data_IF_623974959591
#
_entry.id   IF_623974959591
#
_cell.length_a   1.000
_cell.length_b   1.000
_cell.length_c   1.000
_cell.angle_alpha   90.00
_cell.angle_beta   90.00
_cell.angle_gamma   90.00
#
_symmetry.space_group_name_H-M   'P 1'
#
loop_
_entity.id
_entity.type
_entity.pdbx_description
1 polymer ?
#
# COMPACT_ATOMS: atom_id res chain seq x y z
N UNK A 1 -19.41 19.66 37.40
CA UNK A 1 -20.16 18.43 36.73
C UNK A 1 -19.89 18.54 35.03
N UNK A 2 -20.89 20.02 34.78
CA UNK A 2 -21.03 19.34 32.82
C UNK A 2 -19.44 19.62 32.56
N UNK A 3 -18.89 20.75 33.19
CA UNK A 3 -17.27 21.14 32.68
C UNK A 3 -16.62 19.28 32.10
N UNK A 4 -16.57 18.69 32.81
CA UNK A 4 -15.92 17.83 33.03
C UNK A 4 -16.51 16.54 31.67
N UNK A 5 -17.89 16.41 31.51
CA UNK A 5 -18.37 15.55 30.53
C UNK A 5 -18.02 16.29 29.62
N UNK A 6 -18.24 17.72 29.08
CA UNK A 6 -17.43 18.10 27.81
C UNK A 6 -16.25 18.00 27.61
N UNK A 7 -15.08 18.27 28.71
CA UNK A 7 -13.84 17.67 28.22
C UNK A 7 -13.93 16.09 27.89
N UNK A 8 -14.81 14.79 28.35
CA UNK A 8 -14.38 13.98 28.04
C UNK A 8 -15.43 13.73 26.54
N UNK A 9 -16.21 14.53 25.87
CA UNK A 9 -16.85 14.34 25.11
C UNK A 9 -15.51 14.82 23.66
N UNK A 10 -15.21 15.92 24.21
CA UNK A 10 -14.16 16.13 22.91
C UNK A 10 -13.03 15.64 22.94
N UNK A 11 -12.32 14.69 24.09
CA UNK A 11 -11.24 13.59 23.65
C UNK A 11 -11.84 12.81 23.51
N UNK A 12 -12.97 11.93 23.16
CA UNK A 12 -13.70 10.87 22.66
C UNK A 12 -13.98 10.98 20.94
N UNK A 13 -13.98 11.87 21.09
CA UNK A 13 -14.19 12.71 19.23
C UNK A 13 -13.34 12.76 19.01
N UNK A 14 -11.98 13.02 19.41
CA UNK A 14 -10.68 13.29 18.24
C UNK A 14 -10.24 11.84 18.32
N UNK A 15 -9.89 10.98 19.18
CA UNK A 15 -9.98 9.22 19.25
C UNK A 15 -10.86 8.97 18.19
N UNK A 16 -11.85 9.66 17.58
CA UNK A 16 -12.44 8.62 16.59
C UNK A 16 -11.78 9.06 15.40
N UNK A 17 -11.13 10.22 15.23
CA UNK A 17 -10.19 11.00 14.16
C UNK A 17 -9.20 10.00 13.37
N UNK A 18 -8.54 9.36 14.72
CA UNK A 18 -7.54 8.61 14.42
C UNK A 18 -7.81 6.90 14.22
N UNK A 19 -8.15 7.12 12.99
CA UNK A 19 -8.27 5.42 12.42
C UNK A 19 -6.91 5.50 11.54
N UNK A 20 -6.06 5.95 12.22
CA UNK A 20 -4.55 5.67 12.08
C UNK A 20 -4.48 4.26 11.57
N UNK A 21 -4.11 3.67 10.14
CA UNK A 21 -3.38 1.82 10.35
C UNK A 21 -2.51 1.75 11.11
N UNK A 22 -2.39 0.83 11.93
CA UNK A 22 -1.44 0.54 12.98
C UNK A 22 -0.27 0.14 11.92
N UNK A 23 1.18 1.46 11.97
CA UNK A 23 1.70 0.65 10.86
C UNK A 23 2.59 0.18 11.99
N UNK A 24 2.57 -1.14 11.15
CA UNK A 24 3.03 -2.55 11.85
C UNK A 24 4.38 -2.41 12.20
N UNK A 25 4.94 -2.67 13.27
CA UNK A 25 6.11 -3.15 13.85
C UNK A 25 6.63 -4.44 13.47
N UNK A 26 5.84 -5.02 13.09
CA UNK A 26 5.83 -6.37 12.37
C UNK A 26 7.17 -6.14 11.40
N UNK A 27 8.51 -7.06 11.20
CA UNK A 27 9.02 -6.60 9.56
C UNK A 27 7.73 -6.89 8.35
N UNK A 28 7.91 -5.82 7.38
CA UNK A 28 7.36 -6.10 6.21
C UNK A 28 7.47 -7.45 5.68
N UNK A 29 6.30 -8.55 4.94
CA UNK A 29 6.58 -9.55 4.09
C UNK A 29 7.04 -8.80 2.87
N UNK A 30 8.16 -9.10 2.44
CA UNK A 30 8.65 -8.78 0.98
C UNK A 30 7.69 -9.04 -0.14
N UNK A 31 7.59 -10.19 0.08
CA UNK A 31 6.31 -10.95 -1.15
C UNK A 31 4.92 -9.88 -0.88
N UNK A 32 4.42 -9.88 0.44
CA UNK A 32 3.45 -9.24 0.22
C UNK A 32 3.54 -7.45 -0.16
N UNK A 33 4.22 -6.85 0.19
CA UNK A 33 4.45 -5.60 0.08
C UNK A 33 4.51 -5.43 -1.47
N UNK A 34 5.74 -6.45 -2.18
CA UNK A 34 5.40 -6.76 -3.91
C UNK A 34 4.19 -6.63 -4.49
N UNK A 35 3.58 -7.51 -3.93
CA UNK A 35 2.24 -7.76 -4.49
C UNK A 35 1.25 -6.64 -4.44
N UNK A 36 1.02 -5.61 -3.41
CA UNK A 36 0.44 -4.92 -3.14
C UNK A 36 0.92 -3.91 -3.82
N UNK A 37 2.25 -3.63 -4.10
CA UNK A 37 2.56 -2.51 -5.31
C UNK A 37 2.23 -2.96 -6.46
N UNK A 38 2.43 -4.25 -7.13
CA UNK A 38 1.66 -4.85 -8.35
C UNK A 38 0.55 -4.11 -8.87
N UNK A 39 -0.34 -4.74 -7.17
CA UNK A 39 -2.09 -3.91 -7.15
C UNK A 39 -2.24 -2.07 -7.58
N UNK A 40 -1.34 -1.76 -6.87
CA UNK A 40 -1.32 -0.29 -6.75
C UNK A 40 -0.70 0.29 -7.81
N UNK A 41 0.33 -0.31 -9.02
CA UNK A 41 0.73 -0.03 -9.78
C UNK A 41 -0.27 -0.27 -11.33
N UNK A 42 -0.85 -0.92 -11.40
CA UNK A 42 -2.33 -1.61 -11.90
C UNK A 42 -3.58 -0.29 -11.63
N UNK A 43 -3.73 -0.17 -10.77
CA UNK A 43 -4.66 1.03 -10.16
C UNK A 43 -4.16 2.50 -10.96
N UNK A 44 -2.90 2.53 -10.74
CA UNK A 44 -2.56 3.59 -11.61
C UNK A 44 -2.22 3.64 -13.02
N UNK A 45 -1.77 3.24 -13.69
CA UNK A 45 -1.60 2.63 -14.81
C UNK A 45 -2.26 2.33 -15.78
N UNK A 46 -3.14 1.32 -15.26
CA UNK A 46 -4.52 0.75 -15.84
C UNK A 46 -4.03 -0.18 -16.83
N UNK A 47 -4.38 0.08 -18.24
CA UNK A 47 -4.18 -0.98 -19.07
C UNK A 47 -2.67 -0.93 -19.71
N UNK A 48 -1.68 0.28 -19.53
CA UNK A 48 -0.49 -0.30 -19.98
C UNK A 48 0.11 -0.62 -18.73
N UNK A 49 0.04 -0.96 -17.82
CA UNK A 49 0.84 -2.28 -17.10
C UNK A 49 -0.06 -3.51 -16.54
N UNK A 50 0.87 -4.65 -16.57
CA UNK A 50 0.24 -5.77 -16.17
C UNK A 50 0.68 -6.87 -15.35
N UNK A 51 -0.67 -6.39 -14.35
CA UNK A 51 -0.29 -6.38 -13.13
C UNK A 51 -0.37 -8.04 -12.83
N UNK A 52 -0.99 -8.84 -13.37
CA UNK A 52 -0.60 -10.53 -13.38
C UNK A 52 1.17 -10.96 -13.64
N UNK A 53 1.43 -9.74 -14.87
CA UNK A 53 2.72 -10.56 -15.02
C UNK A 53 3.62 -10.03 -13.53
N UNK A 54 3.53 -8.86 -13.39
CA UNK A 54 4.02 -8.26 -12.06
C UNK A 54 3.83 -9.13 -10.85
N UNK A 55 2.43 -10.10 -10.57
CA UNK A 55 2.47 -10.76 -9.57
C UNK A 55 2.92 -12.30 -9.75
N UNK A 56 3.51 -12.09 -10.71
CA UNK A 56 3.57 -13.78 -11.26
C UNK A 56 5.27 -13.24 -10.66
N UNK A 57 5.63 -12.11 -10.83
CA UNK A 57 7.41 -11.76 -10.88
C UNK A 57 7.69 -12.06 -9.03
N UNK A 58 6.29 -11.13 -8.86
CA UNK A 58 6.94 -11.25 -6.85
C UNK A 58 6.84 -12.82 -6.69
N UNK A 59 5.78 -13.38 -6.65
CA UNK A 59 5.98 -14.89 -6.31
C UNK A 59 7.42 -15.71 -7.33
N UNK A 60 7.51 -15.64 -7.78
CA UNK A 60 8.95 -16.32 -8.68
C UNK A 60 10.19 -15.71 -7.96
N UNK A 61 10.21 -14.73 -7.44
CA UNK A 61 11.56 -14.05 -6.66
C UNK A 61 11.38 -13.65 -5.20
N UNK A 62 10.23 -14.17 -4.82
CA UNK A 62 9.66 -14.13 -3.38
C UNK A 62 10.14 -12.69 -2.87
N UNK A 63 9.60 -11.30 -3.62
CA UNK A 63 9.76 -10.33 -3.41
C UNK A 63 11.00 -9.66 -3.34
N UNK A 64 12.14 -10.14 -3.99
CA UNK A 64 13.14 -9.87 -3.93
C UNK A 64 13.28 -8.29 -4.71
N UNK A 65 12.32 -8.09 -5.34
CA UNK A 65 12.40 -6.80 -6.28
C UNK A 65 10.83 -6.27 -6.42
N UNK A 66 10.84 -5.20 -5.40
CA UNK A 66 9.55 -4.52 -5.57
C UNK A 66 9.26 -3.71 -6.11
N UNK A 67 8.58 -3.73 -7.10
CA UNK A 67 8.35 -2.50 -7.84
C UNK A 67 7.79 -1.17 -7.03
N UNK A 68 8.34 0.03 -8.08
CA UNK A 68 7.82 0.81 -7.18
C UNK A 68 6.69 1.93 -8.82
N UNK A 69 5.75 2.36 -8.29
CA UNK A 69 5.10 2.84 -9.26
C UNK A 69 5.16 4.00 -9.92
N UNK A 70 6.01 5.03 -9.08
CA UNK A 70 6.93 6.09 -9.70
C UNK A 70 8.14 5.94 -10.54
N UNK A 71 8.99 4.87 -10.20
CA UNK A 71 10.15 4.50 -10.43
C UNK A 71 9.91 3.64 -11.83
N UNK A 72 9.83 4.28 -13.19
CA UNK A 72 9.95 3.69 -14.71
C UNK A 72 10.56 2.30 -14.68
N UNK A 73 11.96 2.16 -14.30
CA UNK A 73 13.01 1.59 -14.34
C UNK A 73 12.54 0.33 -13.26
N UNK A 74 12.17 0.48 -12.35
CA UNK A 74 11.03 -0.93 -11.41
C UNK A 74 10.46 -1.13 -12.23
N UNK A 75 9.40 -0.65 -13.13
CA UNK A 75 8.22 -1.10 -13.26
C UNK A 75 8.45 -1.32 -15.08
N UNK A 76 9.03 -1.09 -15.47
CA UNK A 76 9.67 -1.29 -17.01
C UNK A 76 9.93 -2.45 -17.94
N UNK A 77 9.85 -3.51 -16.99
CA UNK A 77 8.98 -5.06 -17.53
C UNK A 77 7.95 -5.65 -17.49
N UNK A 78 7.06 -4.34 -16.61
CA UNK A 78 5.70 -5.14 -16.97
C UNK A 78 4.96 -4.09 -17.85
N UNK A 79 5.63 -3.05 -18.40
CA UNK A 79 4.75 -1.88 -19.21
C UNK A 79 4.35 -2.49 -20.55
N UNK A 80 3.16 -3.17 -21.25
CA UNK A 80 2.94 -3.72 -22.45
C UNK A 80 2.36 -2.40 -23.69
N UNK A 81 1.92 -1.56 -23.21
CA UNK A 81 1.68 -0.63 -24.40
C UNK A 81 2.88 0.49 -24.62
N UNK A 82 3.85 1.18 -25.64
CA UNK A 82 4.40 2.16 -25.40
C UNK A 82 4.35 2.68 -26.69
#
# INVERSE_FOLDING_TARGET
MAGKIFAVLILVSLAILTNGSPAVITGYDPLELCIENCAQCKKMLGAWFDGPLCAESCLKFKGKLIPDCEDFASIAPFITKL
#
